data_IF_022926467753
#
_entry.id   IF_022926467753
#
_cell.length_a   1.000
_cell.length_b   1.000
_cell.length_c   1.000
_cell.angle_alpha   90.00
_cell.angle_beta   90.00
_cell.angle_gamma   90.00
#
_symmetry.space_group_name_H-M   'P 1'
#
loop_
_entity.id
_entity.type
_entity.pdbx_description
1 polymer ?
#
# COMPACT_ATOMS: atom_id res chain seq x y z
N UNK A 1 -10.84 -8.59 6.18
CA UNK A 1 -10.20 -7.54 6.47
C UNK A 1 -8.37 -7.77 6.43
N UNK A 2 -7.86 -6.91 5.79
CA UNK A 2 -6.62 -7.87 4.87
C UNK A 2 -5.11 -7.12 6.15
N UNK A 3 -5.54 -6.16 7.12
CA UNK A 3 -4.19 -6.31 7.62
C UNK A 3 -5.03 -6.26 9.58
N UNK A 4 -3.84 -6.20 10.41
CA UNK A 4 -4.22 -6.67 11.92
C UNK A 4 -4.67 -5.58 12.30
N UNK A 5 -5.73 -5.75 13.50
CA UNK A 5 -6.25 -4.37 13.79
C UNK A 5 -5.15 -3.07 13.88
N UNK A 6 -3.83 -3.59 14.86
CA UNK A 6 -3.09 -2.42 15.19
C UNK A 6 -2.31 -1.73 14.05
N UNK A 7 -2.47 -2.45 12.84
CA UNK A 7 -1.89 -2.20 11.62
C UNK A 7 -3.19 -1.88 10.75
N UNK A 8 -4.06 -1.44 11.17
CA UNK A 8 -5.25 -0.34 9.91
C UNK A 8 -4.59 1.21 10.23
N UNK A 9 -4.83 1.49 8.71
CA UNK A 9 -4.34 2.99 8.30
C UNK A 9 -5.38 3.89 7.82
N UNK A 10 -5.84 4.75 8.87
CA UNK A 10 -6.50 5.36 8.65
C UNK A 10 -6.30 7.51 8.23
N UNK A 11 -6.57 7.58 7.24
CA UNK A 11 -6.45 9.07 7.02
C UNK A 11 -6.44 9.79 8.03
N UNK A 12 -5.84 10.93 8.00
CA UNK A 12 -6.05 12.32 8.91
C UNK A 12 -7.84 13.02 8.59
N UNK A 13 -8.04 13.85 9.25
CA UNK A 13 -9.15 14.48 8.98
C UNK A 13 -9.76 15.11 7.63
N UNK A 14 -8.27 15.70 7.13
CA UNK A 14 -8.21 16.45 6.35
C UNK A 14 -7.42 15.82 5.12
N UNK A 15 -7.07 14.58 5.11
CA UNK A 15 -6.87 13.72 3.85
C UNK A 15 -7.54 12.66 3.17
N UNK A 16 -7.79 13.23 1.73
CA UNK A 16 -8.84 11.67 1.65
C UNK A 16 -7.96 10.11 1.36
N UNK A 17 -6.38 10.13 1.54
CA UNK A 17 -5.43 9.14 1.43
C UNK A 17 -3.99 9.18 1.60
N UNK A 18 -3.53 8.62 2.77
CA UNK A 18 -2.41 8.53 3.36
C UNK A 18 -1.30 7.69 2.21
N UNK A 19 -0.31 8.30 2.33
CA UNK A 19 0.81 7.73 1.10
C UNK A 19 0.67 6.44 1.12
N UNK A 20 0.68 5.77 2.18
CA UNK A 20 0.59 3.96 2.28
C UNK A 20 -1.02 4.07 1.21
N UNK A 21 -1.80 4.59 1.66
CA UNK A 21 -3.06 3.88 1.13
C UNK A 21 -3.68 4.26 -0.53
N UNK A 22 -2.15 5.52 -1.02
CA UNK A 22 -1.95 6.45 -2.27
C UNK A 22 -1.57 4.96 -2.86
N UNK A 23 -0.09 4.43 -2.36
CA UNK A 23 0.16 2.65 -2.93
C UNK A 23 -0.31 2.09 -3.39
N UNK A 24 -1.58 1.58 -2.26
CA UNK A 24 -2.05 0.45 -2.39
C UNK A 24 -3.54 0.81 -3.01
N UNK A 25 -3.84 1.90 -3.16
CA UNK A 25 -5.13 2.04 -4.40
C UNK A 25 -4.23 2.12 -5.82
N UNK A 26 -3.32 2.26 -5.94
CA UNK A 26 -2.62 2.34 -7.37
C UNK A 26 -2.62 0.90 -7.64
N UNK A 27 -2.00 0.21 -6.63
CA UNK A 27 -2.28 -1.64 -6.80
C UNK A 27 -3.36 -1.64 -7.15
N UNK A 28 -4.57 -1.06 -6.58
CA UNK A 28 -5.68 -2.28 -7.04
C UNK A 28 -6.00 -1.63 -8.30
N UNK A 29 -6.01 -0.37 -8.23
CA UNK A 29 -6.11 0.00 -10.27
C UNK A 29 -4.98 -0.49 -11.30
N UNK A 30 -4.27 -1.48 -10.65
CA UNK A 30 -3.29 -2.46 -11.65
C UNK A 30 -2.51 -1.68 -11.83
N UNK A 31 -1.82 -0.97 -11.19
CA UNK A 31 -0.46 -0.40 -11.42
C UNK A 31 0.34 -0.70 -10.38
N UNK A 32 0.76 -1.85 -10.54
CA UNK A 32 1.91 -2.90 -10.01
C UNK A 32 3.42 -2.73 -9.63
N UNK A 33 3.64 -1.88 -10.70
CA UNK A 33 4.71 -1.60 -11.27
C UNK A 33 5.84 -0.47 -10.34
N UNK A 34 6.52 -0.82 -9.24
CA UNK A 34 7.12 -0.23 -8.51
C UNK A 34 8.07 1.65 -8.68
N UNK A 35 8.20 1.39 -10.11
CA UNK A 35 8.87 2.33 -11.27
C UNK A 35 7.76 3.72 -11.59
N UNK A 36 6.46 3.21 -11.99
CA UNK A 36 5.38 3.52 -11.86
C UNK A 36 4.55 4.70 -10.88
N UNK A 37 4.67 3.45 -9.94
CA UNK A 37 4.05 3.91 -8.42
C UNK A 37 4.93 5.38 -7.95
N UNK A 38 5.97 4.64 -7.80
CA UNK A 38 7.45 5.98 -7.80
C UNK A 38 6.96 7.42 -8.35
N UNK A 39 6.99 7.36 -9.97
CA UNK A 39 6.75 8.37 -11.06
C UNK A 39 5.57 8.77 -10.38
N UNK A 40 4.69 8.69 -10.57
CA UNK A 40 3.36 9.28 -10.12
C UNK A 40 2.98 10.04 -8.83
N UNK A 41 3.52 9.13 -7.44
CA UNK A 41 3.63 9.89 -6.08
C UNK A 41 5.20 10.84 -6.20
N UNK A 42 6.12 11.11 -7.39
CA UNK A 42 7.01 11.75 -7.00
C UNK A 42 7.82 11.38 -5.56
N UNK A 43 8.03 9.80 -5.64
CA UNK A 43 9.21 9.66 -4.46
C UNK A 43 10.38 8.59 -5.28
N UNK A 44 11.01 8.34 -4.09
CA UNK A 44 12.14 7.65 -4.56
C UNK A 44 11.63 5.74 -4.68
N UNK A 45 12.30 4.99 -5.71
CA UNK A 45 11.91 3.34 -6.14
C UNK A 45 12.39 2.98 -4.38
N UNK A 46 13.10 3.68 -3.50
CA UNK A 46 13.61 2.67 -2.43
C UNK A 46 12.45 2.96 -1.42
N UNK A 47 11.67 4.30 -1.36
CA UNK A 47 10.69 4.75 -0.24
C UNK A 47 9.38 3.82 -0.96
N UNK A 48 8.96 3.54 -1.77
CA UNK A 48 7.80 2.30 -2.26
C UNK A 48 8.77 1.23 -2.27
N UNK A 49 9.37 0.41 -2.08
CA UNK A 49 9.89 -0.20 -1.27
C UNK A 49 9.81 -0.31 -0.16
N UNK A 50 10.22 0.22 0.78
CA UNK A 50 9.71 0.76 1.93
C UNK A 50 8.24 0.58 2.53
N UNK A 51 7.66 1.40 2.27
CA UNK A 51 6.03 1.46 1.89
C UNK A 51 5.77 0.08 2.13
N UNK A 52 5.58 -0.27 0.56
CA UNK A 52 5.20 -1.88 0.44
C UNK A 52 5.61 -3.13 1.77
N UNK A 53 6.93 -3.39 2.16
CA UNK A 53 7.53 -4.16 2.99
C UNK A 53 6.85 -3.95 4.07
N UNK A 54 6.64 -2.47 4.73
CA UNK A 54 5.45 -2.40 6.04
C UNK A 54 4.55 -2.57 6.16
N UNK A 55 3.73 -2.20 5.19
CA UNK A 55 2.62 -2.73 5.05
C UNK A 55 2.13 -4.20 4.87
N UNK A 56 3.07 -4.84 3.88
CA UNK A 56 2.85 -6.26 4.35
C UNK A 56 3.17 -6.80 5.55
N UNK A 57 4.09 -6.22 6.12
CA UNK A 57 4.78 -6.70 7.96
C UNK A 57 2.97 -6.44 8.84
N UNK A 58 2.27 -5.59 8.11
CA UNK A 58 0.90 -5.22 8.99
C UNK A 58 0.10 -6.64 8.77
N UNK A 59 0.01 -7.27 7.23
CA UNK A 59 -1.21 -7.90 7.08
C UNK A 59 -1.16 -9.35 8.06
N UNK A 60 -2.61 -9.46 7.98
CA UNK A 60 -3.78 -9.64 8.94
C UNK A 60 -3.53 -11.84 8.73
N UNK A 61 -3.17 -11.45 7.38
CA UNK A 61 -2.94 -13.15 6.66
C UNK A 61 -1.87 -13.26 6.49
N UNK A 62 -1.38 -14.04 4.86
CA UNK A 62 -0.18 -14.26 4.14
C UNK A 62 0.27 -12.99 3.22
N UNK A 63 1.50 -12.75 4.06
CA UNK A 63 2.23 -11.54 3.49
C UNK A 63 2.36 -11.75 1.94
N UNK A 64 2.97 -13.01 1.60
CA UNK A 64 3.05 -12.98 0.31
C UNK A 64 1.96 -12.64 -0.72
N UNK A 65 1.01 -12.95 -0.43
CA UNK A 65 -0.31 -12.74 -1.31
C UNK A 65 -0.79 -11.23 -0.40
N UNK A 66 -0.44 -10.85 -0.10
CA UNK A 66 -1.35 -9.37 0.30
C UNK A 66 -1.40 -8.43 -0.77
N UNK A 67 -0.53 -8.11 -1.54
CA UNK A 67 -0.55 -7.42 -2.41
C UNK A 67 -2.01 -7.86 -3.74
N UNK A 68 -1.78 -9.29 -3.78
CA UNK A 68 -2.56 -9.94 -4.49
C UNK A 68 -4.43 -9.73 -4.25
N UNK A 69 -4.18 -9.86 -2.89
CA UNK A 69 -5.60 -9.98 -2.09
C UNK A 69 -5.87 -8.05 -1.86
N UNK A 70 -5.26 -7.43 -1.52
CA UNK A 70 -5.39 -5.78 -2.29
C UNK A 70 -5.93 -5.71 -3.84
N UNK A 71 -5.64 -6.38 -4.44
CA UNK A 71 -6.03 -5.85 -6.00
C UNK A 71 -7.73 -7.07 -6.20
N UNK A 72 -7.61 -7.86 -5.29
CA UNK A 72 -8.95 -8.27 -5.42
C UNK A 72 -10.22 -7.71 -4.44
N UNK A 73 -9.73 -6.67 -3.36
CA UNK A 73 -10.80 -5.77 -3.06
C UNK A 73 -11.96 -5.20 -3.75
#
# INVERSE_FOLDING_TARGET
ELLVEEGRIYPKSDELLTTELRIFALIRLGVIDSNKIAHFLGYSLATIYNYRSRMRNKAAGDKDRFEQDVMNL
#
